data_IF_165392300641
#
_entry.id   IF_165392300641
#
_cell.length_a   1.000
_cell.length_b   1.000
_cell.length_c   1.000
_cell.angle_alpha   90.00
_cell.angle_beta   90.00
_cell.angle_gamma   90.00
#
_symmetry.space_group_name_H-M   'P 1'
#
loop_
_entity.id
_entity.type
_entity.pdbx_description
1 polymer ?
#
# COMPACT_ATOMS: atom_id res chain seq x y z
N UNK A 1 -5.11 3.82 -0.62
CA UNK A 1 -5.87 3.20 -1.69
C UNK A 1 -4.88 1.97 -1.04
N UNK A 2 -5.36 0.79 -1.51
CA UNK A 2 -4.58 -0.64 -1.10
C UNK A 2 -5.34 -1.49 -2.50
N UNK A 3 -4.43 -1.92 -3.08
CA UNK A 3 -4.85 -3.12 -3.92
C UNK A 3 -3.77 -4.12 -4.52
N UNK A 4 -4.49 -5.48 -4.76
CA UNK A 4 -3.12 -6.22 -5.41
C UNK A 4 -3.15 -6.14 -6.82
N UNK A 5 -2.29 -6.75 -7.31
CA UNK A 5 -1.27 -6.32 -8.66
C UNK A 5 -2.29 -7.12 -9.86
N UNK A 6 -3.46 -6.55 -9.94
CA UNK A 6 -4.31 -7.38 -10.98
C UNK A 6 -5.34 -6.04 -11.83
N UNK A 7 -5.61 -6.45 -12.88
CA UNK A 7 -6.33 -5.54 -14.28
C UNK A 7 -7.62 -5.01 -13.19
N UNK A 8 -8.40 -6.07 -12.89
CA UNK A 8 -9.72 -5.84 -12.16
C UNK A 8 -9.47 -4.25 -11.00
N UNK A 9 -8.32 -5.35 -10.13
CA UNK A 9 -8.00 -4.25 -8.94
C UNK A 9 -7.91 -2.78 -9.61
N UNK A 10 -6.74 -2.62 -10.65
CA UNK A 10 -6.23 -1.62 -11.14
C UNK A 10 -7.79 -0.39 -11.66
N UNK A 11 -8.37 -1.38 -12.05
CA UNK A 11 -9.54 -0.80 -12.62
C UNK A 11 -10.48 0.21 -11.61
N UNK A 12 -10.31 -0.49 -10.07
CA UNK A 12 -11.13 -0.21 -9.36
C UNK A 12 -10.64 1.25 -8.72
N UNK A 13 -9.15 1.29 -8.55
CA UNK A 13 -8.51 2.40 -8.04
C UNK A 13 -8.62 3.56 -9.15
N UNK A 14 -8.48 3.70 -10.43
CA UNK A 14 -8.55 4.37 -11.21
C UNK A 14 -10.11 5.07 -10.53
N UNK A 15 -11.13 4.39 -10.62
CA UNK A 15 -12.80 4.68 -10.31
C UNK A 15 -12.53 5.20 -9.35
N UNK A 16 -12.21 4.98 -8.06
CA UNK A 16 -11.72 5.05 -6.55
C UNK A 16 -11.22 6.52 -6.65
N UNK A 17 -10.15 6.54 -7.09
CA UNK A 17 -9.32 7.62 -7.18
C UNK A 17 -10.36 9.22 -8.07
N UNK A 18 -10.45 8.53 -9.18
CA UNK A 18 -11.76 9.81 -9.73
C UNK A 18 -13.11 10.46 -8.71
N UNK A 19 -13.15 9.01 -8.05
CA UNK A 19 -14.43 9.94 -7.00
C UNK A 19 -13.94 10.58 -5.98
N UNK A 20 -12.43 10.37 -5.27
CA UNK A 20 -11.85 11.03 -4.43
C UNK A 20 -11.80 12.95 -5.27
N UNK A 21 -11.44 12.81 -6.06
CA UNK A 21 -11.14 14.11 -6.69
C UNK A 21 -12.80 14.86 -7.03
N UNK A 22 -13.26 13.76 -7.44
CA UNK A 22 -14.64 14.62 -7.66
C UNK A 22 -15.28 15.21 -6.60
N UNK A 23 -15.25 14.43 -5.10
CA UNK A 23 -15.40 14.97 -3.76
C UNK A 23 -14.36 15.42 -3.36
N UNK A 24 -13.30 16.64 -4.01
CA UNK A 24 -12.29 17.35 -3.25
C UNK A 24 -11.18 17.27 -2.93
N UNK A 25 -10.93 15.91 -2.85
CA UNK A 25 -9.79 15.55 -2.01
C UNK A 25 -8.68 15.94 -3.57
N UNK A 26 -7.65 16.90 -2.90
CA UNK A 26 -6.36 16.09 -3.82
C UNK A 26 -5.66 15.30 -3.58
N UNK A 27 -4.65 15.19 -4.53
CA UNK A 27 -4.36 13.74 -5.25
C UNK A 27 -2.60 13.57 -4.18
N UNK A 28 -2.41 14.87 -3.19
CA UNK A 28 -1.48 14.70 -2.64
C UNK A 28 -2.17 14.09 -1.15
N UNK A 29 -3.33 14.00 -0.75
CA UNK A 29 -3.97 13.37 0.29
C UNK A 29 -4.20 12.05 0.06
N UNK A 30 -4.36 11.72 -1.48
CA UNK A 30 -4.82 10.39 -1.36
C UNK A 30 -2.85 9.58 -1.99
N UNK A 31 -2.90 8.10 -1.40
CA UNK A 31 -1.51 7.47 -1.04
C UNK A 31 -1.84 5.93 -1.81
N UNK A 32 -1.27 5.40 -2.63
CA UNK A 32 -1.26 3.91 -3.20
C UNK A 32 -0.40 3.56 -2.78
N UNK A 33 -1.43 1.94 -2.51
CA UNK A 33 0.05 1.07 -1.77
C UNK A 33 -0.84 0.11 -2.21
N UNK A 34 0.27 -0.94 -2.95
CA UNK A 34 0.52 -2.22 -3.83
C UNK A 34 0.75 -3.22 -2.28
N UNK A 35 -0.47 -4.08 -2.41
CA UNK A 35 -0.81 -5.38 -1.69
C UNK A 35 0.18 -6.22 -2.15
N UNK A 36 0.71 -7.48 -1.82
CA UNK A 36 0.98 -8.85 -2.10
C UNK A 36 1.60 -8.49 -3.56
N UNK A 37 3.31 -7.44 -3.43
CA UNK A 37 3.74 -7.42 -4.63
C UNK A 37 4.55 -8.33 -4.40
N UNK A 38 5.00 -8.47 -6.25
CA UNK A 38 6.02 -9.50 -6.55
C UNK A 38 6.77 -8.82 -7.91
N UNK A 39 8.23 -9.03 -7.55
CA UNK A 39 8.83 -8.52 -8.51
C UNK A 39 8.78 -8.63 -10.13
N UNK A 40 8.09 -10.17 -10.14
CA UNK A 40 7.91 -10.73 -11.01
C UNK A 40 6.43 -10.88 -12.28
N UNK A 41 5.98 -9.67 -11.64
CA UNK A 41 4.21 -9.33 -12.27
C UNK A 41 4.31 -9.03 -13.57
N UNK A 42 3.66 -9.70 -14.30
CA UNK A 42 3.41 -8.74 -15.66
C UNK A 42 2.79 -7.14 -16.03
N UNK A 43 2.12 -7.30 -15.41
CA UNK A 43 1.91 -6.01 -14.63
C UNK A 43 3.06 -5.01 -14.02
N UNK A 44 3.49 -3.92 -14.85
CA UNK A 44 4.82 -3.17 -14.01
C UNK A 44 3.92 -2.09 -13.04
N UNK A 45 4.81 -1.95 -12.59
CA UNK A 45 4.81 -0.12 -11.33
C UNK A 45 4.62 0.73 -12.35
N UNK A 46 5.12 0.71 -13.29
CA UNK A 46 5.23 2.19 -14.25
C UNK A 46 3.50 1.89 -14.66
N UNK A 47 3.20 0.72 -15.00
CA UNK A 47 1.68 1.11 -15.89
C UNK A 47 1.20 1.25 -15.35
N UNK A 48 0.57 0.38 -13.43
CA UNK A 48 -0.08 1.19 -12.66
C UNK A 48 -0.20 2.51 -12.50
N UNK A 49 0.77 3.31 -12.19
CA UNK A 49 1.03 4.36 -11.88
C UNK A 49 0.80 5.62 -13.12
N UNK A 50 0.53 4.88 -14.65
CA UNK A 50 0.21 5.44 -15.58
C UNK A 50 -1.83 5.41 -15.66
N UNK A 51 -1.63 4.47 -15.56
CA UNK A 51 -3.64 4.31 -15.67
C UNK A 51 -3.89 4.82 -14.48
N UNK A 52 -3.61 4.62 -13.24
CA UNK A 52 -3.97 5.27 -11.94
C UNK A 52 -3.75 6.94 -11.78
N UNK A 53 -2.83 7.04 -12.01
CA UNK A 53 -2.19 8.78 -12.53
C UNK A 53 -2.12 9.55 -11.24
N UNK A 54 -1.14 8.06 -10.46
CA UNK A 54 -0.95 8.06 -9.29
C UNK A 54 0.81 7.55 -8.80
N UNK A 55 1.40 8.33 -8.21
CA UNK A 55 2.70 7.38 -7.74
C UNK A 55 2.35 6.25 -6.73
N UNK A 56 3.45 5.08 -6.68
CA UNK A 56 3.54 4.26 -5.92
C UNK A 56 3.68 4.82 -4.21
N UNK A 57 3.15 4.92 -3.23
CA UNK A 57 3.54 5.34 -2.10
C UNK A 57 4.40 4.57 -1.59
N UNK A 58 4.04 2.93 -1.22
CA UNK A 58 4.50 1.69 -0.48
C UNK A 58 4.02 0.62 -1.70
N UNK A 59 5.29 -0.74 -1.05
CA UNK A 59 5.29 -2.07 -1.35
C UNK A 59 4.69 -2.88 -0.79
N UNK A 60 4.12 -3.76 -0.23
CA UNK A 60 3.57 -4.76 0.79
C UNK A 60 3.96 -5.89 -0.25
N UNK A 61 5.43 -6.52 0.00
CA UNK A 61 5.96 -8.09 -0.66
C UNK A 61 4.58 -9.06 -0.03
N UNK A 62 4.41 -9.87 -1.14
CA UNK A 62 4.08 -11.10 -1.19
C UNK A 62 4.59 -12.10 0.06
N UNK A 63 3.99 -12.64 0.71
CA UNK A 63 4.53 -13.44 1.83
C UNK A 63 3.59 -14.26 3.02
N UNK A 64 2.67 -15.42 1.26
CA UNK A 64 1.75 -15.68 2.01
C UNK A 64 2.07 -17.12 2.80
N UNK A 65 2.58 -17.30 3.28
CA UNK A 65 3.53 -18.53 4.23
C UNK A 65 2.98 -17.59 5.82
N UNK A 66 3.95 -17.28 5.78
CA UNK A 66 3.95 -16.03 7.27
C UNK A 66 2.20 -15.38 7.46
N UNK A 67 1.85 -15.08 6.68
CA UNK A 67 0.59 -14.58 6.34
C UNK A 67 -0.54 -14.92 7.10
N UNK A 68 -0.38 -16.16 6.13
CA UNK A 68 -1.29 -17.71 6.60
C UNK A 68 -1.25 -18.02 8.17
N UNK A 69 0.36 -18.29 8.13
CA UNK A 69 0.38 -18.53 10.06
C UNK A 69 -0.30 -17.71 10.64
N UNK A 70 -0.14 -16.08 10.75
CA UNK A 70 -0.46 -15.04 11.46
C UNK A 70 -2.01 -15.37 11.55
N UNK A 71 -2.83 -15.57 10.21
CA UNK A 71 -4.06 -15.61 10.20
C UNK A 71 -4.82 -16.83 10.86
N UNK A 72 -4.45 -17.96 10.70
CA UNK A 72 -4.61 -19.66 11.19
C UNK A 72 -4.02 -19.18 13.33
N UNK A 73 -3.25 -18.31 13.69
CA UNK A 73 -3.24 -18.09 14.84
C UNK A 73 -3.20 -16.67 16.27
N UNK A 74 -4.14 -16.24 14.74
CA UNK A 74 -5.15 -15.11 15.31
C UNK A 74 -4.32 -13.93 15.88
N UNK A 75 -2.82 -14.15 15.11
CA UNK A 75 -1.88 -12.89 16.01
C UNK A 75 -1.19 -11.96 14.98
N UNK A 76 -0.53 -11.18 15.18
CA UNK A 76 0.16 -10.45 14.38
C UNK A 76 1.10 -10.85 13.45
N UNK A 77 1.57 -10.38 12.34
CA UNK A 77 3.28 -11.38 12.09
C UNK A 77 4.06 -10.55 12.50
N UNK A 78 4.11 -9.18 13.25
CA UNK A 78 5.38 -8.92 13.84
C UNK A 78 5.33 -9.98 15.27
N UNK A 79 4.87 -10.34 15.95
CA UNK A 79 4.73 -11.04 16.65
C UNK A 79 4.92 -12.96 15.98
N UNK A 80 4.44 -13.09 14.90
CA UNK A 80 4.77 -14.69 14.99
C UNK A 80 6.55 -14.74 14.19
N UNK A 81 6.72 -13.81 13.69
CA UNK A 81 8.09 -14.00 12.68
C UNK A 81 8.41 -12.36 12.25
N UNK A 82 8.95 -11.83 13.74
CA UNK A 82 9.72 -10.20 13.86
C UNK A 82 10.93 -9.93 12.21
N UNK A 83 11.33 -11.23 11.95
CA UNK A 83 12.16 -10.93 11.11
C UNK A 83 11.99 -11.43 9.90
N UNK A 84 10.79 -11.38 9.65
CA UNK A 84 10.43 -11.49 7.85
C UNK A 84 10.08 -10.56 7.28
N UNK A 85 10.23 -10.77 6.06
CA UNK A 85 10.58 -9.65 5.02
C UNK A 85 8.82 -8.69 5.10
N UNK A 86 7.98 -9.20 5.30
CA UNK A 86 6.47 -8.57 5.44
C UNK A 86 6.80 -7.93 6.99
N UNK A 87 7.16 -8.42 7.56
CA UNK A 87 6.96 -7.75 9.33
C UNK A 87 7.49 -6.21 9.47
N UNK A 88 9.06 -6.78 9.31
CA UNK A 88 9.83 -5.49 8.78
C UNK A 88 9.25 -4.39 7.99
N UNK A 89 8.45 -4.73 6.71
CA UNK A 89 8.03 -4.33 5.46
C UNK A 89 6.92 -3.24 6.40
N UNK A 90 5.92 -4.05 6.85
CA UNK A 90 4.91 -2.96 7.81
C UNK A 90 5.80 -2.10 8.95
N UNK A 91 6.62 -2.77 9.25
CA UNK A 91 7.27 -2.02 10.69
C UNK A 91 7.55 -0.23 10.02
N UNK A 92 8.53 -0.93 9.07
CA UNK A 92 8.58 0.82 7.99
C UNK A 92 8.00 1.78 7.74
N UNK A 93 6.81 0.71 6.85
CA UNK A 93 5.47 1.39 5.90
C UNK A 93 4.99 2.18 7.27
N UNK A 94 4.83 1.51 8.65
CA UNK A 94 3.93 2.75 9.35
C UNK A 94 4.64 3.88 9.86
N UNK A 95 6.21 3.44 10.33
CA UNK A 95 6.88 4.46 10.47
C UNK A 95 6.88 6.03 9.40
N UNK A 96 7.06 5.26 8.35
CA UNK A 96 7.23 6.51 6.94
C UNK A 96 6.28 6.93 7.35
N UNK A 97 4.82 6.61 7.80
CA UNK A 97 3.50 6.89 7.29
C UNK A 97 3.53 7.98 8.78
N UNK A 98 3.45 7.48 9.65
CA UNK A 98 3.92 8.32 11.13
C UNK A 98 4.72 9.18 10.58
N UNK A 99 6.09 9.50 10.30
CA UNK A 99 6.72 10.61 9.92
C UNK A 99 5.90 11.72 9.39
N UNK A 100 5.70 11.10 8.24
CA UNK A 100 4.62 12.22 6.65
C UNK A 100 3.53 12.49 7.61
N UNK A 101 2.69 12.03 8.17
CA UNK A 101 1.67 12.89 9.31
C UNK A 101 1.73 14.07 10.16
N UNK A 102 2.96 13.62 10.71
CA UNK A 102 3.53 14.46 11.87
C UNK A 102 4.31 15.72 11.27
N UNK A 103 4.88 15.18 9.50
CA UNK A 103 5.45 16.58 9.24
C UNK A 103 4.30 17.93 8.35
N UNK A 104 3.57 17.01 8.15
CA UNK A 104 2.09 17.60 7.34
C UNK A 104 1.11 18.23 8.68
N UNK A 105 1.68 17.55 9.56
CA UNK A 105 0.45 18.45 10.87
C UNK A 105 0.83 19.89 11.38
N UNK A 106 3.02 19.75 11.82
CA UNK A 106 3.33 20.74 11.56
C UNK A 106 3.70 21.83 10.90
N UNK A 107 3.47 21.26 9.17
CA UNK A 107 3.41 22.54 8.37
C UNK A 107 1.89 22.87 7.93
N UNK A 108 0.78 22.47 8.49
CA UNK A 108 -0.69 22.75 8.49
C UNK A 108 -0.76 24.10 9.85
N UNK A 109 0.27 24.30 10.73
CA UNK A 109 0.17 25.22 11.62
C UNK A 109 0.64 26.45 11.28
#
# INVERSE_FOLDING_TARGET
MIAIVNLPAIRNLQRCKNLFEKLGYSAEKIKLVLNRYMENEEIKTSDIEDVVKQKVYWKIPNNYLTMMSAVNKGEPVSRINPDSNIAVNYKEFASKLCDYLITSRLQNK
#
